data_IF_827368664523
#
_entry.id   IF_827368664523
#
_cell.length_a   1.000
_cell.length_b   1.000
_cell.length_c   1.000
_cell.angle_alpha   90.00
_cell.angle_beta   90.00
_cell.angle_gamma   90.00
#
_symmetry.space_group_name_H-M   'P 1'
#
loop_
_entity.id
_entity.type
_entity.pdbx_description
1 polymer ?
#
# COMPACT_ATOMS: atom_id res chain seq x y z
N UNK A 1 -2.20 -20.10 23.18
CA UNK A 1 -2.76 -19.47 22.27
C UNK A 1 -1.98 -19.16 20.96
N UNK A 2 -2.58 -19.93 20.20
CA UNK A 2 -2.18 -19.92 18.86
C UNK A 2 -2.45 -19.03 17.92
N UNK A 3 -2.13 -18.07 17.41
CA UNK A 3 -2.65 -17.25 16.98
C UNK A 3 -2.35 -17.51 15.64
N UNK A 4 -3.78 -17.40 14.52
CA UNK A 4 -3.23 -17.60 12.85
C UNK A 4 -2.93 -16.16 12.41
N UNK A 5 -1.84 -16.58 11.75
CA UNK A 5 -1.07 -15.43 11.29
C UNK A 5 -2.01 -15.51 9.65
N UNK A 6 -2.77 -14.25 9.98
CA UNK A 6 -2.72 -13.02 8.58
C UNK A 6 -1.80 -12.27 8.63
N UNK A 7 -1.97 -12.19 7.64
CA UNK A 7 -0.63 -10.80 7.08
C UNK A 7 -1.60 -9.41 7.25
N UNK A 8 -0.88 -8.71 8.02
CA UNK A 8 -1.49 -7.33 8.23
C UNK A 8 -1.35 -6.34 7.01
N UNK A 9 -2.10 -6.53 6.51
CA UNK A 9 -2.46 -5.05 5.38
C UNK A 9 -3.35 -3.94 6.52
N UNK A 10 -2.72 -3.07 7.12
CA UNK A 10 -3.24 -2.46 7.85
C UNK A 10 -3.32 -1.19 6.80
N UNK A 11 -4.88 -1.26 5.99
CA UNK A 11 -5.26 -0.14 5.24
C UNK A 11 -5.69 0.60 6.10
N UNK A 12 -4.42 2.04 5.76
CA UNK A 12 -4.67 2.98 5.60
C UNK A 12 -6.06 3.15 4.94
N UNK A 13 -6.87 3.01 5.30
CA UNK A 13 -8.85 3.20 5.07
C UNK A 13 -8.56 4.95 4.66
N UNK A 14 -8.29 5.34 3.13
CA UNK A 14 -8.76 6.54 2.73
C UNK A 14 -9.98 7.34 3.77
N UNK A 15 -9.51 7.92 4.76
CA UNK A 15 -10.32 8.93 5.70
C UNK A 15 -11.97 8.29 6.02
N UNK A 16 -12.04 6.90 6.81
CA UNK A 16 -13.57 6.62 7.25
C UNK A 16 -13.02 7.77 8.94
N UNK A 17 -13.47 8.45 8.68
CA UNK A 17 -13.84 9.54 9.70
C UNK A 17 -15.48 9.05 10.05
N UNK A 18 -16.12 8.88 11.40
CA UNK A 18 -17.71 8.53 11.55
C UNK A 18 -18.49 9.85 10.89
N UNK A 19 -18.98 9.32 9.82
CA UNK A 19 -19.65 10.54 8.90
C UNK A 19 -20.91 11.15 10.18
N UNK A 20 -20.87 12.09 10.91
CA UNK A 20 -22.12 12.73 11.83
C UNK A 20 -23.28 12.51 11.25
N UNK A 21 -24.85 12.14 10.97
CA UNK A 21 -25.39 12.32 10.35
C UNK A 21 -25.86 14.10 10.59
N UNK A 22 -26.18 14.64 9.58
CA UNK A 22 -26.54 16.30 9.28
C UNK A 22 -27.74 16.08 9.00
N UNK A 23 -28.56 16.02 9.46
CA UNK A 23 -29.88 16.63 9.27
C UNK A 23 -29.78 16.96 8.51
N UNK A 24 -30.00 17.85 6.75
CA UNK A 24 -30.83 18.44 6.09
C UNK A 24 -31.67 18.32 4.88
N UNK A 25 -33.05 19.01 4.91
CA UNK A 25 -33.94 19.42 3.78
C UNK A 25 -33.52 19.40 2.77
N UNK A 26 -34.25 18.38 1.95
CA UNK A 26 -35.02 17.98 0.34
C UNK A 26 -34.80 19.46 -0.43
N UNK A 27 -33.48 19.64 -1.37
CA UNK A 27 -33.68 20.52 -2.75
C UNK A 27 -33.32 18.79 -4.02
N UNK A 28 -33.93 18.53 -4.38
CA UNK A 28 -34.06 17.40 -5.26
C UNK A 28 -33.04 17.79 -6.63
N UNK A 29 -31.23 17.39 -6.49
CA UNK A 29 -30.60 17.43 -7.27
C UNK A 29 -31.01 16.00 -8.50
N UNK A 30 -31.28 16.68 -9.13
CA UNK A 30 -31.15 15.48 -10.69
C UNK A 30 -29.87 14.76 -10.22
N UNK A 31 -29.81 13.58 -10.75
CA UNK A 31 -28.94 12.35 -10.35
C UNK A 31 -28.32 12.24 -10.95
N UNK A 32 -27.78 13.12 -12.29
CA UNK A 32 -26.73 13.15 -12.99
C UNK A 32 -25.71 11.56 -12.92
N UNK A 33 -25.82 10.50 -13.77
CA UNK A 33 -24.85 9.98 -13.27
C UNK A 33 -23.74 9.89 -13.59
N UNK A 34 -22.59 9.35 -12.61
CA UNK A 34 -20.80 9.76 -12.81
C UNK A 34 -20.79 9.33 -13.83
N UNK A 35 -19.77 9.80 -14.76
CA UNK A 35 -19.06 10.01 -15.81
C UNK A 35 -18.52 8.41 -15.70
N UNK A 36 -17.88 7.18 -16.76
CA UNK A 36 -17.50 5.91 -16.79
C UNK A 36 -16.11 6.18 -15.98
N UNK A 37 -16.25 4.79 -15.31
CA UNK A 37 -14.22 4.88 -14.12
C UNK A 37 -13.77 4.90 -15.42
N UNK A 38 -12.35 5.41 -15.14
CA UNK A 38 -11.15 5.16 -15.95
C UNK A 38 -10.17 4.18 -14.86
N UNK A 39 -9.15 3.71 -15.55
CA UNK A 39 -8.07 2.64 -14.98
C UNK A 39 -6.88 3.20 -15.32
N UNK A 40 -5.81 2.84 -14.99
CA UNK A 40 -4.26 2.81 -15.40
C UNK A 40 -3.91 2.14 -16.43
N UNK A 41 -3.72 2.84 -17.28
CA UNK A 41 -2.27 2.19 -18.37
C UNK A 41 -1.31 1.41 -17.52
N UNK A 42 -0.85 0.19 -18.17
CA UNK A 42 0.58 -0.51 -18.06
C UNK A 42 1.34 0.78 -18.18
N UNK A 43 1.96 1.41 -17.20
CA UNK A 43 3.20 2.58 -17.06
C UNK A 43 4.70 1.79 -16.07
N UNK A 44 5.65 2.21 -17.25
CA UNK A 44 6.70 1.43 -16.88
C UNK A 44 7.31 1.90 -15.43
N UNK A 45 7.77 0.66 -14.72
CA UNK A 45 8.13 0.91 -13.30
C UNK A 45 9.53 2.21 -13.08
N UNK A 46 9.33 2.43 -12.12
CA UNK A 46 10.81 3.84 -11.49
C UNK A 46 11.60 2.99 -11.24
N UNK A 47 12.82 3.08 -12.03
CA UNK A 47 13.90 1.80 -12.05
C UNK A 47 14.65 2.12 -10.96
N UNK A 48 15.39 0.99 -10.73
CA UNK A 48 15.77 0.32 -9.47
C UNK A 48 17.42 1.66 -9.20
N UNK A 49 17.01 1.98 -8.42
CA UNK A 49 18.42 3.23 -7.75
C UNK A 49 19.36 2.85 -6.81
N UNK A 50 19.17 1.62 -6.00
CA UNK A 50 20.15 1.44 -4.77
C UNK A 50 21.12 0.40 -5.56
N UNK A 51 22.38 0.08 -4.38
CA UNK A 51 23.07 -0.51 -4.79
C UNK A 51 22.71 -1.97 -4.63
N UNK A 52 23.92 -2.80 -5.26
CA UNK A 52 23.21 -4.16 -4.67
C UNK A 52 23.55 -4.99 -3.33
N UNK A 53 24.81 -3.97 -2.78
CA UNK A 53 25.12 -4.48 -0.98
C UNK A 53 23.65 -4.08 -0.55
N UNK A 54 22.53 -2.81 -0.50
CA UNK A 54 21.16 -2.68 -0.05
C UNK A 54 20.48 -3.95 -0.75
N UNK A 55 20.59 -4.05 -2.18
CA UNK A 55 19.29 -4.96 -2.55
C UNK A 55 19.64 -6.41 -1.91
N UNK A 56 21.04 -6.34 -1.66
CA UNK A 56 21.41 -7.80 -1.01
C UNK A 56 20.57 -8.59 0.49
N UNK A 57 21.02 -7.35 1.45
CA UNK A 57 20.38 -7.31 2.56
C UNK A 57 18.65 -6.39 2.61
N UNK A 58 18.22 -6.05 2.00
CA UNK A 58 16.79 -6.03 2.40
C UNK A 58 16.43 -7.29 1.68
N UNK A 59 17.40 -8.02 0.41
CA UNK A 59 16.45 -9.33 0.12
C UNK A 59 16.58 -10.57 0.83
N UNK A 60 17.19 -10.38 2.10
CA UNK A 60 17.93 -11.39 2.93
C UNK A 60 16.54 -11.43 4.10
N UNK A 61 16.34 -9.78 4.41
CA UNK A 61 15.51 -9.14 5.53
C UNK A 61 14.28 -9.57 5.29
N UNK A 62 13.46 -9.32 4.18
CA UNK A 62 12.40 -9.72 3.71
C UNK A 62 12.22 -10.90 3.53
N UNK A 63 12.70 -12.00 2.86
CA UNK A 63 12.89 -13.33 2.79
C UNK A 63 13.07 -14.23 4.11
N UNK A 64 13.92 -13.88 5.27
CA UNK A 64 14.20 -15.12 5.99
C UNK A 64 13.68 -14.76 7.57
N UNK A 65 12.73 -13.79 7.79
CA UNK A 65 11.78 -12.90 9.18
C UNK A 65 10.44 -12.99 8.51
N UNK A 66 9.33 -12.89 9.07
CA UNK A 66 8.07 -12.44 9.40
C UNK A 66 7.66 -11.59 10.10
N UNK A 67 6.86 -10.68 9.90
CA UNK A 67 6.31 -9.63 10.62
C UNK A 67 6.41 -9.34 11.84
N UNK A 68 5.96 -10.66 11.92
CA UNK A 68 5.87 -11.22 13.81
C UNK A 68 7.31 -10.68 14.19
N UNK A 69 8.25 -10.80 13.67
CA UNK A 69 9.66 -10.96 13.91
C UNK A 69 10.69 -12.51 13.84
N UNK A 70 9.66 -13.40 14.00
CA UNK A 70 9.79 -14.93 13.65
C UNK A 70 11.27 -14.51 12.63
N UNK A 71 12.07 -15.44 12.93
CA UNK A 71 13.09 -16.03 11.89
C UNK A 71 12.73 -17.10 11.01
N UNK A 72 13.16 -17.20 9.62
CA UNK A 72 12.38 -18.51 8.56
C UNK A 72 13.72 -19.08 8.29
N UNK A 73 13.96 -20.02 8.65
CA UNK A 73 15.31 -20.84 8.41
C UNK A 73 15.66 -20.99 7.19
N UNK A 74 14.59 -21.12 6.24
CA UNK A 74 14.97 -21.74 4.59
C UNK A 74 13.97 -20.98 3.76
N UNK A 75 14.40 -20.47 2.69
CA UNK A 75 13.83 -19.77 1.63
C UNK A 75 12.73 -20.76 1.22
N UNK A 76 11.47 -20.67 0.84
CA UNK A 76 10.21 -21.09 -0.20
C UNK A 76 9.98 -20.29 -1.00
N UNK A 77 9.42 -20.90 -2.21
CA UNK A 77 9.08 -20.78 -3.52
C UNK A 77 8.42 -21.60 -4.25
N UNK A 78 7.93 -21.52 -5.20
CA UNK A 78 7.00 -22.12 -5.91
C UNK A 78 8.20 -22.52 -7.31
N UNK A 79 8.42 -23.94 -7.06
CA UNK A 79 9.52 -24.63 -7.90
C UNK A 79 8.70 -25.17 -9.24
N UNK A 80 7.12 -25.70 -9.15
CA UNK A 80 6.46 -25.33 -10.36
C UNK A 80 6.06 -24.63 -11.00
N UNK A 81 4.97 -25.05 -12.06
CA UNK A 81 4.51 -23.98 -12.87
C UNK A 81 3.59 -23.17 -12.24
N UNK A 82 3.95 -21.81 -12.48
CA UNK A 82 3.14 -20.83 -11.37
C UNK A 82 1.53 -20.39 -12.59
N UNK A 83 0.52 -20.67 -12.06
CA UNK A 83 -0.52 -20.95 -12.19
C UNK A 83 -1.25 -20.05 -11.50
N UNK A 84 -2.60 -19.33 -11.88
CA UNK A 84 -3.25 -18.17 -11.02
C UNK A 84 -4.50 -18.55 -11.07
N UNK A 85 -5.84 -19.11 -10.98
CA UNK A 85 -7.11 -18.71 -10.63
C UNK A 85 -7.64 -17.66 -9.81
N UNK A 86 -9.01 -16.95 -10.41
CA UNK A 86 -9.10 -16.75 -9.95
C UNK A 86 -11.49 -17.27 -9.45
N UNK A 87 -12.04 -17.05 -7.83
CA UNK A 87 -13.05 -17.76 -7.63
C UNK A 87 -13.46 -16.68 -7.03
N UNK A 88 -14.86 -16.72 -7.12
CA UNK A 88 -16.03 -16.07 -6.73
C UNK A 88 -16.26 -15.10 -7.01
N UNK A 89 -17.71 -14.30 -6.83
CA UNK A 89 -17.78 -12.79 -7.43
C UNK A 89 -17.70 -11.84 -7.35
N UNK A 90 -16.25 -11.66 -8.14
CA UNK A 90 -15.42 -10.77 -8.30
C UNK A 90 -15.76 -9.29 -9.18
N UNK A 91 -15.19 -8.01 -8.28
CA UNK A 91 -15.88 -7.04 -8.79
C UNK A 91 -15.26 -6.85 -10.16
N UNK A 92 -15.95 -6.31 -11.59
CA UNK A 92 -15.48 -6.19 -12.30
C UNK A 92 -14.07 -5.84 -12.93
N UNK A 93 -13.48 -4.74 -12.02
CA UNK A 93 -12.12 -4.35 -12.27
C UNK A 93 -11.08 -5.28 -12.43
N UNK A 94 -11.82 -6.81 -11.21
CA UNK A 94 -10.69 -7.17 -11.20
C UNK A 94 -9.61 -8.30 -11.99
N UNK A 95 -10.25 -8.92 -12.55
CA UNK A 95 -9.78 -9.54 -13.95
C UNK A 95 -8.93 -8.61 -14.94
N UNK A 96 -9.91 -7.55 -15.21
CA UNK A 96 -8.43 -6.75 -15.68
C UNK A 96 -6.77 -5.86 -15.37
N UNK A 97 -7.38 -5.81 -13.54
CA UNK A 97 -6.05 -5.29 -12.47
C UNK A 97 -5.07 -6.16 -12.95
N UNK A 98 -5.69 -7.73 -12.56
CA UNK A 98 -5.05 -8.56 -12.59
C UNK A 98 -3.85 -9.13 -13.81
N UNK A 99 -5.29 -8.97 -14.95
CA UNK A 99 -4.40 -9.40 -16.28
C UNK A 99 -3.29 -8.42 -16.71
N UNK A 100 -3.28 -7.16 -16.18
CA UNK A 100 -2.54 -6.06 -16.40
C UNK A 100 -1.33 -6.47 -15.29
N UNK A 101 -1.48 -7.03 -13.72
CA UNK A 101 -0.41 -7.59 -12.97
C UNK A 101 0.60 -8.37 -13.39
N UNK A 102 -0.19 -9.45 -14.09
CA UNK A 102 0.39 -11.03 -14.95
C UNK A 102 1.13 -10.84 -15.77
N UNK A 103 0.88 -9.78 -16.23
CA UNK A 103 1.25 -9.07 -17.95
C UNK A 103 3.08 -8.59 -17.04
N UNK A 104 3.02 -7.57 -16.02
CA UNK A 104 4.35 -6.97 -15.69
C UNK A 104 4.84 -8.03 -14.91
N UNK A 105 4.07 -9.18 -13.96
CA UNK A 105 5.42 -10.00 -13.47
C UNK A 105 6.15 -11.17 -14.41
N UNK A 106 5.44 -11.38 -15.46
CA UNK A 106 6.14 -11.57 -17.19
C UNK A 106 7.14 -10.81 -17.34
N UNK A 107 6.85 -9.46 -17.99
CA UNK A 107 7.56 -8.60 -18.53
C UNK A 107 9.04 -8.22 -17.50
N UNK A 108 8.82 -7.71 -16.31
CA UNK A 108 9.48 -6.96 -15.23
C UNK A 108 10.68 -7.98 -14.42
N UNK A 109 9.40 -8.65 -14.01
CA UNK A 109 9.95 -9.95 -12.97
C UNK A 109 10.50 -11.37 -13.74
N UNK A 110 10.73 -11.71 -14.90
CA UNK A 110 10.68 -12.79 -15.73
C UNK A 110 10.14 -14.03 -15.15
N UNK A 111 8.84 -13.99 -14.78
CA UNK A 111 8.20 -14.69 -14.59
C UNK A 111 7.04 -15.15 -15.38
N UNK A 112 7.43 -16.89 -15.50
CA UNK A 112 6.45 -17.60 -16.54
C UNK A 112 5.16 -18.18 -15.49
N UNK A 113 4.26 -17.01 -15.06
CA UNK A 113 3.34 -16.92 -14.52
C UNK A 113 1.80 -16.98 -15.45
N UNK A 114 1.26 -17.97 -15.52
CA UNK A 114 -0.11 -17.90 -16.02
C UNK A 114 -1.58 -18.25 -15.69
N UNK A 115 -2.48 -17.18 -16.07
CA UNK A 115 -4.16 -17.74 -15.86
C UNK A 115 -4.73 -18.97 -16.05
N UNK A 116 -5.30 -19.49 -15.19
CA UNK A 116 -5.47 -21.30 -15.34
C UNK A 116 -7.21 -21.04 -14.89
N UNK A 117 -7.90 -22.11 -15.13
CA UNK A 117 -9.33 -22.56 -15.44
C UNK A 117 -9.22 -23.77 -14.00
N UNK A 118 -8.12 -24.42 -13.92
CA UNK A 118 -7.70 -25.46 -13.07
C UNK A 118 -8.40 -25.82 -11.88
N UNK A 119 -8.88 -26.76 -11.25
CA UNK A 119 -9.07 -26.39 -9.86
C UNK A 119 -7.67 -27.12 -9.00
N UNK A 120 -6.34 -27.23 -9.62
CA UNK A 120 -5.23 -27.27 -9.38
C UNK A 120 -3.68 -26.35 -9.56
N UNK A 121 -4.80 -24.73 -9.46
CA UNK A 121 -3.86 -24.01 -9.54
C UNK A 121 -2.84 -23.73 -8.62
N UNK A 122 -1.66 -23.51 -8.84
CA UNK A 122 -0.83 -23.14 -7.20
C UNK A 122 -0.72 -21.99 -6.81
N UNK A 123 -1.70 -20.86 -7.56
CA UNK A 123 -2.17 -19.64 -6.74
C UNK A 123 -3.95 -19.72 -6.84
N UNK A 124 -4.73 -19.49 -5.53
CA UNK A 124 -5.90 -19.29 -6.14
C UNK A 124 -6.22 -17.88 -5.65
N UNK A 125 -6.78 -16.43 -6.33
CA UNK A 125 -7.11 -15.75 -5.39
C UNK A 125 -9.23 -16.03 -5.47
N UNK A 126 -9.73 -15.56 -4.41
CA UNK A 126 -10.75 -15.87 -3.80
C UNK A 126 -11.51 -14.29 -3.84
N UNK A 127 -12.60 -14.05 -4.29
CA UNK A 127 -13.40 -12.46 -3.60
C UNK A 127 -14.32 -13.46 -3.01
N UNK A 128 -14.04 -12.47 -1.90
CA UNK A 128 -15.02 -13.18 -0.28
C UNK A 128 -15.73 -11.45 0.11
N UNK A 129 -16.97 -11.71 0.75
CA UNK A 129 -17.53 -10.02 0.69
C UNK A 129 -16.69 -9.88 2.23
N UNK A 130 -16.66 -8.32 2.39
CA UNK A 130 -15.55 -7.88 3.26
C UNK A 130 -16.47 -8.56 4.48
N UNK A 131 -17.86 -8.09 4.47
CA UNK A 131 -18.55 -8.43 5.74
C UNK A 131 -18.35 -9.86 6.51
N UNK A 132 -17.71 -10.89 5.58
CA UNK A 132 -17.57 -12.40 5.42
C UNK A 132 -16.36 -12.76 6.04
N UNK A 133 -15.26 -11.61 5.49
CA UNK A 133 -13.77 -11.10 5.62
C UNK A 133 -13.78 -11.14 6.63
N UNK A 134 -14.32 -9.81 7.14
CA UNK A 134 -13.95 -9.15 8.68
C UNK A 134 -14.41 -9.99 9.62
N UNK A 135 -15.49 -11.00 9.83
CA UNK A 135 -15.92 -12.27 10.86
C UNK A 135 -14.95 -13.20 11.10
N UNK A 136 -14.27 -13.76 9.95
CA UNK A 136 -13.15 -14.38 10.05
C UNK A 136 -11.43 -14.13 10.62
N UNK A 137 -11.18 -12.69 9.97
CA UNK A 137 -10.46 -12.17 10.71
C UNK A 137 -10.56 -10.39 10.87
N UNK A 138 -10.74 -9.75 11.53
CA UNK A 138 -11.53 -8.55 11.72
C UNK A 138 -10.64 -7.78 11.70
N UNK A 139 -9.40 -8.10 11.40
CA UNK A 139 -8.60 -6.83 10.99
C UNK A 139 -7.74 -6.93 9.71
N UNK A 140 -7.64 -7.89 8.58
CA UNK A 140 -7.51 -7.65 7.96
C UNK A 140 -8.09 -7.28 6.91
N UNK A 141 -8.08 -6.66 5.97
CA UNK A 141 -8.72 -6.17 4.43
C UNK A 141 -8.57 -7.28 3.38
N UNK A 142 -7.34 -7.42 3.28
CA UNK A 142 -6.87 -8.81 2.12
C UNK A 142 -5.94 -9.77 2.75
N UNK A 143 -5.56 -11.11 2.52
CA UNK A 143 -4.58 -11.74 3.52
C UNK A 143 -4.46 -13.10 2.44
N UNK A 144 -3.00 -13.34 2.63
CA UNK A 144 -2.47 -14.27 1.46
C UNK A 144 -2.69 -15.92 3.00
N UNK A 145 -3.04 -16.88 2.32
CA UNK A 145 -2.46 -17.79 3.14
C UNK A 145 -1.83 -18.87 2.31
N UNK A 146 -1.05 -19.95 3.04
CA UNK A 146 -0.29 -21.48 2.20
C UNK A 146 -0.62 -22.90 2.22
N UNK A 147 -0.55 -23.46 1.60
CA UNK A 147 -1.24 -24.97 1.85
C UNK A 147 -2.73 -25.08 2.01
N UNK A 148 -3.26 -24.03 0.91
CA UNK A 148 -5.04 -23.98 1.09
C UNK A 148 -5.17 -23.91 -0.66
N UNK A 149 -6.43 -24.06 -1.02
CA UNK A 149 -6.85 -23.69 -2.31
C UNK A 149 -8.12 -22.87 -2.33
N UNK A 150 -8.48 -22.68 -1.59
CA UNK A 150 -10.01 -21.83 -0.94
C UNK A 150 -10.52 -21.57 -0.07
N UNK A 151 -11.43 -20.75 0.32
CA UNK A 151 -12.16 -20.44 1.94
C UNK A 151 -12.45 -21.40 2.52
N UNK A 152 -13.24 -22.52 1.68
CA UNK A 152 -13.20 -23.80 3.06
C UNK A 152 -12.51 -24.19 3.68
N UNK A 153 -11.31 -24.81 2.82
CA UNK A 153 -10.10 -25.17 3.19
C UNK A 153 -9.29 -24.22 3.99
N UNK A 154 -9.18 -22.83 4.04
CA UNK A 154 -8.73 -22.00 5.07
C UNK A 154 -9.75 -22.23 6.29
N UNK A 155 -10.72 -21.88 6.22
CA UNK A 155 -11.82 -22.31 7.46
C UNK A 155 -11.27 -23.54 8.32
N UNK A 156 -11.19 -24.30 7.32
CA UNK A 156 -10.79 -25.45 8.35
C UNK A 156 -9.70 -25.48 9.18
N UNK A 157 -8.49 -25.40 8.45
CA UNK A 157 -7.29 -25.32 8.46
C UNK A 157 -6.29 -24.15 9.28
N UNK A 158 -7.55 -22.87 9.69
CA UNK A 158 -6.88 -21.97 9.78
C UNK A 158 -6.19 -21.52 11.88
N UNK A 159 -6.95 -22.87 12.02
CA UNK A 159 -6.05 -23.05 13.65
C UNK A 159 -4.80 -24.04 13.60
N UNK A 160 -4.30 -24.28 13.06
CA UNK A 160 -3.58 -25.86 12.42
C UNK A 160 -2.29 -24.61 11.73
N UNK A 161 -1.25 -25.91 12.28
CA UNK A 161 0.34 -25.54 11.43
C UNK A 161 0.41 -25.38 10.15
N UNK A 162 -0.86 -25.88 9.47
CA UNK A 162 -0.39 -26.49 8.08
C UNK A 162 -0.52 -24.77 7.51
N UNK A 163 -1.36 -23.73 7.95
CA UNK A 163 -1.25 -22.21 7.53
C UNK A 163 0.24 -21.38 8.12
N UNK A 164 1.21 -22.26 8.99
CA UNK A 164 2.32 -21.19 9.33
C UNK A 164 3.08 -21.76 7.85
N UNK A 165 3.26 -20.01 7.69
CA UNK A 165 4.61 -20.27 6.54
C UNK A 165 6.06 -20.30 6.84
N UNK A 166 6.28 -20.33 8.50
CA UNK A 166 7.72 -20.59 8.70
C UNK A 166 7.84 -22.47 9.20
N UNK A 167 6.75 -23.06 8.56
CA UNK A 167 7.23 -24.72 8.32
C UNK A 167 7.21 -25.19 6.74
N UNK A 168 6.86 -24.04 5.74
CA UNK A 168 6.98 -24.64 4.49
C UNK A 168 8.31 -24.55 4.31
N UNK A 169 8.64 -26.23 3.78
CA UNK A 169 9.88 -26.47 2.83
C UNK A 169 9.68 -26.36 1.17
N UNK A 170 8.71 -25.83 1.11
CA UNK A 170 8.27 -25.22 -0.77
C UNK A 170 6.72 -25.00 -0.54
N UNK A 171 6.70 -23.83 -1.83
CA UNK A 171 5.49 -23.50 -2.03
C UNK A 171 4.84 -24.50 -2.72
N UNK A 172 3.35 -24.81 -2.79
CA UNK A 172 2.89 -25.67 -4.00
C UNK A 172 1.25 -25.10 -4.18
N UNK A 173 0.62 -24.62 -3.00
CA UNK A 173 -0.93 -24.10 -3.38
C UNK A 173 -0.72 -22.83 -2.36
N UNK A 174 -1.58 -22.25 -2.43
CA UNK A 174 -1.81 -20.81 -1.70
C UNK A 174 -3.31 -20.02 -2.23
N UNK A 175 -3.76 -19.34 -1.30
CA UNK A 175 -4.93 -18.47 -1.52
C UNK A 175 -4.18 -17.19 -1.28
N UNK A 176 -5.15 -15.92 -2.02
CA UNK A 176 -5.30 -14.80 -1.82
C UNK A 176 -6.61 -14.42 -1.44
N UNK A 177 -7.29 -13.96 -0.33
CA UNK A 177 -8.44 -13.43 -0.29
C UNK A 177 -8.58 -11.98 -0.37
N UNK A 178 -9.21 -11.48 -1.04
CA UNK A 178 -9.70 -10.43 -1.34
C UNK A 178 -11.36 -9.73 -1.18
N UNK A 179 -11.41 -8.45 -0.63
CA UNK A 179 -13.29 -8.42 -0.06
C UNK A 179 -13.50 -7.80 -1.49
N UNK A 180 -14.62 -8.72 -2.32
CA UNK A 180 -15.63 -8.88 -3.71
C UNK A 180 -16.12 -7.27 -3.49
N UNK A 181 -16.68 -6.98 -2.71
CA UNK A 181 -17.70 -5.46 -3.01
C UNK A 181 -16.59 -4.11 -2.22
N UNK A 182 -15.44 -4.45 -2.00
CA UNK A 182 -14.03 -2.98 -2.02
C UNK A 182 -14.03 -1.99 -3.27
N UNK A 183 -13.24 -0.85 -3.09
CA UNK A 183 -13.01 -0.11 -3.92
C UNK A 183 -11.98 -0.85 -5.16
N UNK A 184 -12.18 -0.22 -6.59
CA UNK A 184 -11.36 -1.18 -7.47
C UNK A 184 -9.71 -1.22 -7.58
N UNK A 185 -9.32 0.41 -6.57
CA UNK A 185 -8.26 0.37 -6.47
C UNK A 185 -7.35 0.04 -5.29
N UNK A 186 -8.48 -0.92 -4.28
CA UNK A 186 -8.23 -1.72 -2.82
C UNK A 186 -8.29 -2.82 -3.06
N UNK A 187 -9.20 -3.40 -3.98
CA UNK A 187 -8.74 -4.69 -4.53
C UNK A 187 -7.57 -4.87 -5.11
N UNK A 188 -7.27 -4.35 -6.04
CA UNK A 188 -5.77 -3.92 -7.17
C UNK A 188 -4.94 -3.97 -5.92
N UNK A 189 -4.64 -3.36 -5.04
CA UNK A 189 -3.81 -2.78 -3.97
C UNK A 189 -3.37 -3.95 -3.76
N UNK A 190 -4.54 -4.79 -3.19
CA UNK A 190 -4.34 -6.16 -2.45
C UNK A 190 -3.79 -6.84 -3.63
N UNK A 191 -4.34 -7.18 -4.98
CA UNK A 191 -3.65 -7.94 -5.45
C UNK A 191 -1.95 -7.80 -6.02
N UNK A 192 -1.55 -6.86 -6.02
CA UNK A 192 -0.53 -6.48 -5.59
C UNK A 192 0.58 -7.00 -4.71
N UNK A 193 0.12 -6.71 -3.49
CA UNK A 193 0.50 -7.06 -2.12
C UNK A 193 0.61 -8.15 -1.80
N UNK A 194 -0.73 -8.85 -1.88
CA UNK A 194 -0.91 -10.33 -1.85
C UNK A 194 0.11 -11.21 -3.02
N UNK A 195 0.04 -10.85 -3.88
CA UNK A 195 0.63 -11.72 -5.01
C UNK A 195 2.09 -11.16 -5.04
N UNK A 196 2.94 -10.38 -4.97
CA UNK A 196 3.88 -10.34 -4.51
C UNK A 196 4.72 -11.10 -3.07
N UNK A 197 4.01 -11.17 -1.81
CA UNK A 197 3.96 -11.72 -0.77
C UNK A 197 3.74 -13.43 -1.26
N UNK A 198 3.15 -13.95 -2.22
CA UNK A 198 3.12 -15.41 -2.14
C UNK A 198 3.65 -15.52 -3.19
N UNK A 199 4.44 -15.23 -4.18
CA UNK A 199 5.61 -15.55 -5.28
C UNK A 199 6.95 -15.58 -4.44
N UNK A 200 6.94 -14.67 -3.40
CA UNK A 200 8.40 -14.05 -2.81
C UNK A 200 8.15 -13.65 -1.20
N UNK A 201 9.21 -12.80 -0.71
CA UNK A 201 9.31 -12.42 0.66
C UNK A 201 7.79 -12.31 1.38
N UNK A 202 7.73 -12.63 2.99
CA UNK A 202 6.98 -12.42 3.58
C UNK A 202 7.19 -11.25 4.38
N UNK A 203 7.57 -10.55 4.97
CA UNK A 203 8.01 -9.83 5.79
C UNK A 203 7.74 -8.38 5.43
N UNK A 204 7.16 -7.35 6.06
CA UNK A 204 7.67 -5.84 5.58
C UNK A 204 8.37 -4.69 6.42
N UNK A 205 8.74 -4.19 5.61
CA UNK A 205 9.84 -3.49 6.18
C UNK A 205 9.99 -2.15 5.95
N UNK A 206 9.52 -0.83 7.19
CA UNK A 206 9.18 0.42 7.18
C UNK A 206 10.52 0.99 6.62
N UNK A 207 11.78 0.73 6.66
CA UNK A 207 12.56 1.54 5.98
C UNK A 207 12.71 1.34 4.41
N UNK A 208 11.49 0.74 3.59
CA UNK A 208 11.69 0.24 1.97
C UNK A 208 10.70 1.66 1.24
N UNK A 209 11.08 2.91 1.11
CA UNK A 209 10.45 4.33 0.52
C UNK A 209 9.90 3.63 -0.58
N UNK A 210 10.79 2.75 -1.59
CA UNK A 210 10.18 2.54 -3.02
C UNK A 210 9.54 1.07 -2.93
N UNK A 211 8.76 0.61 -2.11
CA UNK A 211 8.14 -0.80 -2.25
C UNK A 211 6.63 -0.64 -1.81
N UNK A 212 6.15 -1.99 -2.16
CA UNK A 212 5.18 -2.28 -1.18
C UNK A 212 5.33 -2.98 -0.08
N UNK A 213 6.20 -3.97 0.25
CA UNK A 213 6.61 -4.30 1.37
C UNK A 213 7.06 -3.02 2.47
N UNK A 214 6.46 -2.42 2.19
CA UNK A 214 6.62 -1.14 2.80
C UNK A 214 5.31 -0.91 3.70
N UNK A 215 5.13 -1.37 5.15
CA UNK A 215 4.03 -0.94 6.31
C UNK A 215 3.45 0.47 6.53
N UNK A 216 3.38 0.82 5.71
CA UNK A 216 2.87 2.47 5.52
C UNK A 216 2.40 2.40 4.87
N UNK A 217 1.85 1.47 3.67
CA UNK A 217 0.62 1.17 2.70
C UNK A 217 0.55 2.34 1.74
N UNK A 218 1.81 3.02 1.52
CA UNK A 218 1.53 4.05 0.26
C UNK A 218 2.00 3.73 -1.00
N UNK A 219 2.71 2.68 -1.19
CA UNK A 219 2.78 2.49 -2.68
C UNK A 219 1.72 0.90 -3.11
N UNK A 220 0.61 1.91 -4.43
CA UNK A 220 -0.27 1.47 -4.70
C UNK A 220 0.33 -0.11 -5.31
N UNK A 221 0.97 0.28 -6.00
CA UNK A 221 1.47 -0.49 -7.18
C UNK A 221 2.73 -1.34 -6.83
N UNK A 222 3.15 -2.48 -7.46
CA UNK A 222 4.64 -3.35 -7.79
C UNK A 222 5.63 -2.27 -8.08
N UNK A 223 6.71 -1.80 -7.37
CA UNK A 223 7.55 -0.69 -8.27
C UNK A 223 9.18 -1.48 -8.70
N UNK A 224 9.81 -0.91 -9.08
CA UNK A 224 10.75 -1.39 -9.66
C UNK A 224 11.61 -2.47 -8.58
N UNK A 225 11.23 -2.17 -7.38
CA UNK A 225 12.51 -2.66 -6.08
C UNK A 225 11.43 -4.12 -6.10
N UNK A 226 10.39 -4.27 -6.12
CA UNK A 226 9.84 -5.27 -5.91
C UNK A 226 9.83 -6.22 -6.98
N UNK A 227 9.66 -6.00 -7.90
CA UNK A 227 9.79 -6.68 -9.40
C UNK A 227 11.16 -7.08 -9.28
N UNK A 228 12.20 -6.23 -8.99
CA UNK A 228 13.79 -7.15 -8.65
C UNK A 228 14.26 -8.15 -7.83
N UNK A 229 13.10 -8.22 -6.34
CA UNK A 229 13.23 -8.92 -5.51
C UNK A 229 12.42 -10.12 -5.77
N UNK A 230 11.16 -9.91 -6.99
CA UNK A 230 10.81 -11.42 -7.49
C UNK A 230 11.57 -12.22 -8.44
N UNK A 231 12.49 -11.11 -9.20
CA UNK A 231 13.05 -11.93 -10.09
C UNK A 231 14.16 -12.40 -9.66
N UNK A 232 14.67 -12.02 -8.59
CA UNK A 232 15.83 -13.00 -7.78
C UNK A 232 15.52 -14.48 -6.99
N UNK A 233 13.99 -13.84 -6.53
CA UNK A 233 13.78 -14.79 -5.89
C UNK A 233 13.11 -15.81 -6.56
N UNK A 234 13.30 -15.92 -7.89
CA UNK A 234 13.67 -17.06 -9.15
C UNK A 234 14.43 -17.34 -10.15
N UNK A 235 15.56 -17.00 -9.41
CA UNK A 235 16.74 -16.62 -10.12
C UNK A 235 17.03 -18.53 -9.70
N UNK A 236 17.87 -18.96 -11.42
CA UNK A 236 18.34 -20.12 -10.96
C UNK A 236 19.35 -20.68 -9.86
N UNK A 237 20.01 -20.06 -9.65
CA UNK A 237 20.81 -20.23 -8.14
C UNK A 237 20.14 -20.20 -6.60
N UNK A 238 18.89 -20.02 -6.86
CA UNK A 238 18.09 -19.99 -5.63
C UNK A 238 17.01 -20.90 -6.06
N UNK A 239 16.83 -22.02 -4.32
CA UNK A 239 16.15 -22.95 -4.86
C UNK A 239 15.38 -22.97 -2.89
N UNK A 240 14.08 -23.62 -3.00
CA UNK A 240 13.69 -23.82 -2.01
C UNK A 240 14.43 -24.45 -1.40
N UNK A 241 14.22 -24.77 0.26
CA UNK A 241 15.74 -25.28 0.97
C UNK A 241 16.27 -24.74 1.42
N UNK A 242 17.00 -23.56 0.81
CA UNK A 242 18.32 -22.80 1.02
C UNK A 242 18.13 -22.25 2.34
N UNK A 243 19.56 -21.89 2.63
CA UNK A 243 19.94 -21.51 4.41
C UNK A 243 19.98 -19.85 4.10
N UNK A 244 19.30 -19.00 4.80
CA UNK A 244 19.90 -17.40 5.34
C UNK A 244 21.47 -17.43 4.36
N UNK A 245 22.38 -18.30 4.60
CA UNK A 245 24.10 -17.67 4.68
C UNK A 245 24.17 -18.48 2.95
N UNK A 246 23.59 -19.65 2.28
CA UNK A 246 23.75 -19.78 1.39
C UNK A 246 23.09 -19.14 0.24
N UNK A 247 22.02 -18.36 0.67
CA UNK A 247 21.38 -17.40 -0.26
C UNK A 247 21.90 -16.44 -0.26
N UNK A 248 22.51 -15.34 1.09
CA UNK A 248 23.83 -14.60 1.07
C UNK A 248 24.86 -14.66 0.09
N UNK A 249 25.27 -15.90 0.12
CA UNK A 249 26.59 -16.48 -0.78
C UNK A 249 26.22 -16.18 -2.34
N UNK A 250 25.09 -16.03 -2.97
CA UNK A 250 24.49 -16.32 -4.29
C UNK A 250 24.24 -15.00 -4.43
N UNK A 251 23.91 -13.75 -3.67
CA UNK A 251 23.10 -12.71 -3.75
C UNK A 251 23.86 -11.62 -5.01
N UNK A 252 25.45 -11.64 -4.67
CA UNK A 252 26.26 -11.53 -5.06
C UNK A 252 26.18 -11.26 -6.62
N UNK A 253 26.52 -12.10 -6.97
CA UNK A 253 26.78 -12.72 -8.89
C UNK A 253 25.06 -12.18 -9.14
N UNK A 254 24.12 -12.79 -8.40
CA UNK A 254 22.83 -12.86 -9.28
C UNK A 254 22.55 -11.22 -9.32
N UNK A 255 22.60 -10.21 -8.11
CA UNK A 255 22.33 -8.65 -8.35
C UNK A 255 23.36 -8.13 -9.35
N UNK A 256 24.65 -8.72 -9.35
CA UNK A 256 25.90 -8.01 -10.20
C UNK A 256 24.95 -8.33 -12.07
N UNK A 257 24.32 -9.71 -12.04
CA UNK A 257 23.53 -9.90 -13.42
C UNK A 257 22.21 -9.22 -13.81
N UNK A 258 21.53 -9.00 -12.66
CA UNK A 258 20.11 -8.75 -12.60
C UNK A 258 19.81 -7.04 -12.61
N UNK A 259 21.15 -6.70 -11.59
CA UNK A 259 20.73 -5.20 -11.49
C UNK A 259 22.30 -4.38 -11.47
N UNK A 260 23.04 -4.53 -12.70
CA UNK A 260 24.65 -4.23 -12.93
C UNK A 260 24.60 -2.85 -12.75
N UNK A 261 23.64 -1.69 -12.86
CA UNK A 261 24.07 -0.27 -12.54
C UNK A 261 24.21 -0.45 -10.86
N UNK A 262 23.66 -1.32 -10.20
CA UNK A 262 23.69 -1.44 -8.43
C UNK A 262 25.14 -1.30 -7.70
N UNK A 263 26.45 -1.54 -8.72
CA UNK A 263 27.61 -2.15 -8.63
C UNK A 263 28.27 -2.89 -7.55
N UNK A 264 29.30 -2.73 -6.84
CA UNK A 264 30.08 -3.18 -5.65
C UNK A 264 29.77 -2.53 -4.37
N UNK A 265 29.81 -1.51 -4.59
CA UNK A 265 29.75 -0.32 -3.69
C UNK A 265 28.40 -0.36 -3.03
N UNK A 266 28.87 0.49 -1.58
CA UNK A 266 27.74 0.74 -0.69
C UNK A 266 28.06 0.52 0.45
N UNK A 267 27.72 0.93 1.42
CA UNK A 267 27.57 -0.06 3.36
C UNK A 267 25.76 -0.54 3.05
N UNK A 268 26.07 -1.96 3.33
CA UNK A 268 24.37 -2.60 3.54
C UNK A 268 24.25 -2.50 5.36
N UNK A 269 24.28 -0.89 5.12
CA UNK A 269 24.01 -1.78 7.20
C UNK A 269 23.11 -0.24 7.34
N UNK A 270 21.84 -0.61 7.10
CA UNK A 270 20.74 0.20 7.80
C UNK A 270 20.65 -0.85 9.04
N UNK A 271 20.46 0.03 10.18
CA UNK A 271 19.94 -0.72 11.59
C UNK A 271 18.00 -1.00 11.43
N UNK A 272 18.14 -2.21 11.57
CA UNK A 272 16.48 -2.50 11.72
C UNK A 272 15.87 -1.75 12.41
N UNK A 273 14.22 -1.83 11.93
CA UNK A 273 13.38 -0.94 13.17
C UNK A 273 13.50 -1.93 14.03
N UNK A 274 13.21 -0.96 15.25
CA UNK A 274 13.40 -1.50 16.93
C UNK A 274 11.52 -2.06 17.05
N UNK A 275 11.56 -3.22 17.70
CA UNK A 275 10.30 -3.34 17.70
C UNK A 275 9.48 -2.66 19.07
N UNK A 276 9.80 -1.75 19.74
CA UNK A 276 9.81 -0.84 20.46
C UNK A 276 9.14 0.77 19.32
N UNK A 277 9.91 0.68 18.33
CA UNK A 277 9.17 1.97 17.34
C UNK A 277 7.73 1.05 16.91
N UNK A 278 7.95 -0.13 16.36
CA UNK A 278 6.89 -0.94 15.68
C UNK A 278 5.50 -0.99 16.52
N UNK A 279 6.00 -1.17 17.36
CA UNK A 279 4.26 -1.06 18.59
C UNK A 279 4.13 0.21 18.54
N UNK A 280 4.57 1.16 19.05
CA UNK A 280 4.08 2.32 19.08
C UNK A 280 3.16 2.66 17.80
N UNK A 281 4.32 2.41 16.63
CA UNK A 281 3.59 2.85 15.12
C UNK A 281 2.44 1.90 15.29
N UNK A 282 1.90 0.56 15.25
CA UNK A 282 0.54 -0.38 15.18
C UNK A 282 -0.04 0.43 16.54
N UNK A 283 -0.06 1.01 17.49
CA UNK A 283 -0.82 1.52 18.31
C UNK A 283 -1.42 2.48 18.05
N UNK A 284 -0.73 3.77 17.28
CA UNK A 284 -1.01 5.20 16.81
C UNK A 284 -1.79 5.01 15.64
N UNK A 285 -1.75 3.98 14.63
CA UNK A 285 -2.88 3.40 13.05
C UNK A 285 -4.02 2.52 13.68
N UNK A 286 -4.06 1.87 14.73
CA UNK A 286 -4.83 1.04 14.89
C UNK A 286 -6.30 1.88 15.59
N UNK A 287 -7.56 1.34 15.01
CA UNK A 287 -8.28 1.97 15.49
C UNK A 287 -9.04 1.40 17.01
N UNK A 288 -8.76 0.49 17.41
CA UNK A 288 -9.48 0.09 19.09
C UNK A 288 -8.74 0.30 19.78
N UNK A 289 -7.38 1.44 20.21
CA UNK A 289 -7.31 2.64 20.72
C UNK A 289 -8.04 3.88 21.01
N UNK A 290 -7.84 4.28 22.22
CA UNK A 290 -8.21 5.90 22.78
C UNK A 290 -7.55 6.75 21.38
N UNK A 291 -7.55 8.07 21.20
CA UNK A 291 -7.64 8.90 20.37
C UNK A 291 -6.12 9.37 21.47
N UNK A 292 -5.98 9.94 22.86
CA UNK A 292 -5.57 9.90 23.66
C UNK A 292 -4.31 9.22 23.04
N UNK A 293 -4.40 7.77 23.59
CA UNK A 293 -3.63 6.46 23.42
C UNK A 293 -2.96 6.71 22.20
N UNK A 294 -3.35 7.08 20.92
CA UNK A 294 -2.63 6.70 19.72
C UNK A 294 -2.26 8.26 19.38
N UNK A 295 -2.04 9.24 20.22
CA UNK A 295 -1.40 10.60 20.33
C UNK A 295 -0.15 10.14 20.68
N UNK A 296 -0.26 9.45 21.97
CA UNK A 296 0.50 9.35 22.78
C UNK A 296 1.64 8.46 22.14
N UNK A 297 1.28 7.06 21.51
CA UNK A 297 1.96 5.92 20.58
C UNK A 297 2.88 7.05 19.59
N UNK A 298 1.87 7.52 18.79
CA UNK A 298 2.48 8.09 17.53
C UNK A 298 3.57 9.42 17.97
N UNK A 299 3.93 10.24 19.21
CA UNK A 299 4.66 10.70 19.86
C UNK A 299 6.20 9.80 20.19
N UNK A 300 5.94 9.13 20.88
CA UNK A 300 6.50 7.70 21.09
C UNK A 300 7.37 7.59 20.10
N UNK A 301 6.86 7.16 19.21
CA UNK A 301 7.55 6.79 17.87
C UNK A 301 8.53 7.85 16.89
N UNK A 302 8.36 9.43 17.02
CA UNK A 302 8.73 10.06 16.95
C UNK A 302 10.33 10.53 17.62
N UNK A 303 9.64 9.99 19.13
CA UNK A 303 10.75 10.09 20.29
C UNK A 303 12.10 9.07 19.70
N UNK A 304 11.56 7.92 19.76
CA UNK A 304 12.36 6.58 19.71
C UNK A 304 13.33 6.66 18.22
N UNK A 305 12.99 7.32 16.98
CA UNK A 305 13.75 7.82 16.08
C UNK A 305 14.53 8.86 16.38
N UNK A 306 14.30 9.82 16.76
CA UNK A 306 15.57 10.49 17.12
C UNK A 306 16.41 10.00 18.22
N UNK A 307 16.06 9.58 19.21
CA UNK A 307 16.99 9.28 20.19
C UNK A 307 17.74 7.78 19.42
N UNK A 308 17.83 7.10 18.26
CA UNK A 308 18.26 6.36 17.74
C UNK A 308 19.21 6.41 16.80
N UNK A 309 19.04 8.60 16.29
CA UNK A 309 19.57 9.01 15.41
C UNK A 309 18.86 8.59 13.79
N UNK A 310 17.80 7.94 13.82
CA UNK A 310 16.81 7.04 12.79
C UNK A 310 16.78 8.70 11.72
N UNK A 311 16.62 8.17 10.11
CA UNK A 311 16.24 9.81 8.86
C UNK A 311 15.97 9.00 8.60
N UNK A 312 15.22 9.48 7.27
CA UNK A 312 14.28 9.54 5.83
C UNK A 312 13.11 8.66 6.22
N UNK A 313 12.28 7.81 5.69
CA UNK A 313 11.38 7.31 5.58
C UNK A 313 10.22 6.62 7.07
N UNK A 314 11.14 5.80 7.66
CA UNK A 314 10.96 5.76 9.28
C UNK A 314 10.28 6.89 10.26
N UNK A 315 10.92 8.32 10.18
CA UNK A 315 10.85 9.53 10.92
C UNK A 315 9.69 10.26 10.20
N UNK A 316 9.76 10.72 8.67
CA UNK A 316 8.85 10.90 7.90
C UNK A 316 7.66 10.29 8.17
N UNK A 317 7.23 8.96 8.17
CA UNK A 317 5.88 8.17 8.81
C UNK A 317 5.51 8.48 9.55
N UNK A 318 6.20 8.29 10.58
CA UNK A 318 6.56 8.51 12.26
C UNK A 318 5.25 10.57 12.53
N UNK A 319 5.78 11.11 11.71
CA UNK A 319 5.42 12.28 11.62
C UNK A 319 3.81 12.28 11.08
N UNK A 320 4.35 12.11 9.86
CA UNK A 320 2.55 11.70 9.39
C UNK A 320 1.74 11.27 10.13
N UNK A 321 2.04 10.14 10.70
CA UNK A 321 0.98 9.25 11.51
C UNK A 321 0.67 10.19 12.93
N UNK A 322 1.38 11.41 13.56
CA UNK A 322 1.94 12.28 14.40
C UNK A 322 0.40 13.44 13.78
N UNK A 323 0.98 13.96 12.58
CA UNK A 323 0.29 14.87 12.11
C UNK A 323 -1.48 14.39 11.91
N UNK A 324 -1.63 13.48 11.79
CA UNK A 324 -3.22 12.74 10.99
C UNK A 324 -3.81 12.53 12.70
N UNK A 325 -3.69 12.16 13.84
CA UNK A 325 -4.12 12.43 14.94
C UNK A 325 -4.04 13.41 15.59
N UNK A 326 -3.18 14.74 14.96
CA UNK A 326 -3.47 16.34 15.88
C UNK A 326 -4.40 16.78 15.31
N UNK A 327 -5.06 16.64 13.89
CA UNK A 327 -6.01 17.39 13.26
C UNK A 327 -7.00 18.17 13.80
N UNK A 328 -8.02 17.38 14.59
CA UNK A 328 -8.85 17.36 15.22
C UNK A 328 -9.00 18.10 16.32
N UNK A 329 -7.35 17.82 17.03
CA UNK A 329 -6.78 18.22 18.54
C UNK A 329 -6.14 18.80 18.69
N UNK A 330 -5.06 19.26 17.98
CA UNK A 330 -3.93 20.81 17.71
C UNK A 330 -3.56 20.54 16.52
N UNK A 331 -4.34 21.98 15.76
CA UNK A 331 -3.99 22.03 14.12
C UNK A 331 -2.80 22.58 14.06
N UNK A 332 -2.01 23.42 14.53
CA UNK A 332 -0.79 23.96 14.96
C UNK A 332 0.31 22.70 14.95
N UNK A 333 0.17 21.88 15.62
CA UNK A 333 0.45 20.64 16.13
C UNK A 333 0.38 19.41 14.59
N UNK A 334 -0.27 19.87 14.15
CA UNK A 334 -0.97 18.76 13.23
C UNK A 334 -0.22 19.43 11.73
N UNK A 335 -0.19 20.51 11.79
CA UNK A 335 0.87 21.29 10.17
C UNK A 335 1.84 21.16 10.60
N UNK A 336 2.53 21.25 11.75
CA UNK A 336 3.82 21.23 11.98
C UNK A 336 4.70 20.04 11.95
N UNK A 337 4.09 19.00 12.39
CA UNK A 337 4.33 17.52 11.94
C UNK A 337 4.04 17.24 10.58
N UNK A 338 3.24 17.37 9.81
CA UNK A 338 3.24 17.63 7.92
C UNK A 338 4.19 18.39 7.86
N UNK A 339 5.03 19.41 8.23
CA UNK A 339 5.59 20.14 7.35
C UNK A 339 7.05 19.47 7.49
N UNK A 340 7.61 19.24 8.51
CA UNK A 340 8.35 17.96 8.67
C UNK A 340 8.10 16.49 8.51
N UNK A 341 7.60 15.92 8.31
CA UNK A 341 6.97 14.96 7.60
C UNK A 341 7.66 15.22 5.40
N UNK A 342 7.25 16.33 5.29
CA UNK A 342 7.12 16.92 3.95
C UNK A 342 8.77 17.54 3.71
N UNK A 343 9.46 17.56 4.56
CA UNK A 343 10.70 18.20 4.81
C UNK A 343 11.45 16.85 4.63
N UNK A 344 11.31 15.99 5.29
CA UNK A 344 11.99 14.29 5.13
C UNK A 344 11.54 13.80 3.40
N UNK A 345 10.22 14.18 3.36
CA UNK A 345 10.12 13.51 2.11
C UNK A 345 10.95 13.86 0.87
N UNK A 346 10.97 15.22 0.97
CA UNK A 346 11.20 16.00 -0.12
C UNK A 346 12.81 15.66 -0.30
N UNK A 347 13.52 15.25 0.81
CA UNK A 347 14.99 14.97 0.54
C UNK A 347 14.74 14.02 -0.39
N UNK A 348 14.29 12.82 -0.62
CA UNK A 348 14.80 11.74 -1.51
C UNK A 348 13.81 11.93 -2.31
N UNK A 349 14.37 11.27 -3.91
CA UNK A 349 13.12 10.81 -4.67
C UNK A 349 12.62 9.63 -4.72
N UNK A 350 13.21 8.73 -3.87
CA UNK A 350 12.36 7.72 -3.53
C UNK A 350 11.02 7.88 -2.88
N UNK A 351 11.10 8.59 -2.05
CA UNK A 351 9.80 9.50 -1.44
C UNK A 351 8.79 10.73 -1.86
N UNK A 352 8.93 10.51 -3.05
CA UNK A 352 8.16 11.87 -3.84
C UNK A 352 6.61 11.29 -3.67
N UNK A 353 6.24 10.39 -3.41
CA UNK A 353 4.92 10.00 -3.36
C UNK A 353 4.33 10.05 -2.30
N UNK A 354 5.28 10.03 -0.97
CA UNK A 354 5.13 10.18 0.64
C UNK A 354 4.88 11.58 0.33
N UNK A 355 5.32 12.13 -0.29
CA UNK A 355 5.18 14.08 -0.09
C UNK A 355 4.26 14.64 -0.71
N UNK A 356 3.55 13.61 -2.03
CA UNK A 356 2.09 13.94 -2.36
C UNK A 356 1.25 13.06 -1.50
N UNK A 357 1.19 12.49 -0.71
CA UNK A 357 0.14 11.96 -0.07
C UNK A 357 -0.11 13.12 1.28
N UNK A 358 1.40 13.81 2.22
CA UNK A 358 1.72 14.84 2.63
C UNK A 358 0.86 16.25 2.18
N UNK A 359 0.47 16.21 0.85
CA UNK A 359 0.45 17.75 -0.19
C UNK A 359 -1.16 17.36 0.32
N UNK A 360 -2.34 16.40 0.31
CA UNK A 360 -3.25 16.61 0.52
C UNK A 360 -3.74 16.98 1.82
N UNK A 361 -3.05 16.73 2.83
CA UNK A 361 -3.58 17.15 4.44
C UNK A 361 -2.94 18.65 4.41
N UNK A 362 -2.16 19.54 3.85
CA UNK A 362 -1.36 20.23 4.03
C UNK A 362 -2.29 21.55 2.53
N UNK A 363 -3.00 20.80 1.41
CA UNK A 363 -4.18 21.26 0.67
C UNK A 363 -5.63 21.38 1.65
N UNK A 364 -5.60 20.78 2.57
CA UNK A 364 -6.88 20.37 3.81
C UNK A 364 -6.71 21.73 4.43
N UNK A 365 -5.57 21.83 4.69
CA UNK A 365 -5.23 23.24 5.89
C UNK A 365 -5.29 24.78 5.01
N UNK A 366 -4.56 24.77 3.63
CA UNK A 366 -4.56 25.69 2.91
C UNK A 366 -5.98 25.94 2.34
N UNK A 367 -6.80 25.13 1.97
CA UNK A 367 -8.34 25.39 1.72
C UNK A 367 -8.99 25.97 2.69
N UNK A 368 -9.34 25.67 3.65
CA UNK A 368 -9.97 25.69 5.28
C UNK A 368 -9.36 27.44 5.65
N UNK A 369 -8.29 27.73 4.96
CA UNK A 369 -7.38 29.15 5.41
C UNK A 369 -8.21 29.74 4.01
N UNK A 370 -8.83 29.68 3.44
CA UNK A 370 -9.01 30.40 2.38
C UNK A 370 -7.66 30.58 0.92
N UNK A 371 -6.70 30.00 1.41
CA UNK A 371 -5.20 30.13 0.95
C UNK A 371 -5.56 29.31 -1.00
N UNK A 372 -6.42 29.71 -1.50
CA UNK A 372 -6.63 29.06 -2.88
C UNK A 372 -5.30 28.61 -3.78
N UNK A 373 -3.94 29.46 -3.58
CA UNK A 373 -3.12 30.16 -4.34
C UNK A 373 -2.13 28.71 -3.67
N UNK A 374 -1.92 28.67 -2.37
CA UNK A 374 -1.25 27.66 -1.97
C UNK A 374 -1.71 26.11 -2.00
N UNK A 375 -2.95 26.12 -2.04
CA UNK A 375 -3.86 25.08 -2.47
C UNK A 375 -3.51 24.22 -3.90
N UNK A 376 -3.81 25.17 -4.46
CA UNK A 376 -3.07 24.78 -5.92
C UNK A 376 -1.72 24.59 -6.41
N UNK A 377 -1.04 24.90 -5.78
CA UNK A 377 0.50 24.92 -5.99
C UNK A 377 1.15 23.45 -5.32
N UNK A 378 0.23 23.21 -4.18
CA UNK A 378 0.76 21.72 -3.81
C UNK A 378 -0.10 20.70 -4.52
N UNK A 379 -1.49 21.14 -4.82
CA UNK A 379 -1.91 19.72 -6.11
C UNK A 379 -1.50 19.48 -7.10
N UNK A 380 -0.61 21.09 -7.54
CA UNK A 380 0.14 20.85 -8.94
C UNK A 380 1.51 20.17 -9.11
N UNK A 381 1.89 20.26 -7.89
CA UNK A 381 3.04 19.15 -7.80
C UNK A 381 3.04 17.95 -7.31
N UNK A 382 1.83 17.81 -6.83
CA UNK A 382 1.67 16.28 -6.23
C UNK A 382 0.28 15.48 -7.22
N UNK A 383 -0.26 15.64 -8.12
CA UNK A 383 -1.37 15.01 -9.38
C UNK A 383 -0.15 14.45 -10.04
N UNK A 384 0.79 14.76 -10.76
CA UNK A 384 2.11 14.09 -12.03
C UNK A 384 2.01 12.46 -11.13
N UNK A 385 2.17 13.14 -9.38
CA UNK A 385 3.13 11.83 -8.50
C UNK A 385 2.09 10.78 -8.27
N UNK A 386 0.96 11.21 -8.22
CA UNK A 386 -0.15 10.51 -7.51
C UNK A 386 -0.83 9.50 -9.47
N UNK A 387 -0.79 10.03 -10.07
CA UNK A 387 -0.59 9.72 -11.32
C UNK A 387 0.54 8.72 -11.87
N UNK A 388 1.92 8.88 -11.84
CA UNK A 388 2.97 7.96 -12.26
C UNK A 388 3.03 7.17 -11.21
N UNK A 389 2.32 7.45 -9.70
CA UNK A 389 2.37 5.64 -8.84
C UNK A 389 1.20 5.55 -8.80
N UNK A 390 0.63 5.59 -9.92
CA UNK A 390 -1.04 5.01 -10.37
C UNK A 390 -1.70 4.75 -9.13
N UNK A 391 -1.90 5.99 -8.17
CA UNK A 391 -2.95 6.19 -6.69
C UNK A 391 -3.93 6.73 -7.34
N UNK A 392 -5.41 6.24 -7.88
CA UNK A 392 -6.27 6.70 -8.33
C UNK A 392 -7.02 7.93 -6.90
N UNK A 393 -6.76 7.10 -5.60
CA UNK A 393 -7.88 7.81 -4.57
C UNK A 393 -6.90 9.05 -4.40
N UNK A 394 -5.95 9.07 -4.29
CA UNK A 394 -4.89 10.15 -4.34
C UNK A 394 -5.15 11.28 -5.15
N UNK A 395 -5.03 10.56 -6.93
CA UNK A 395 -5.25 11.98 -7.85
C UNK A 395 -6.56 12.60 -7.70
N UNK A 396 -7.57 11.81 -7.72
CA UNK A 396 -9.08 12.14 -7.52
C UNK A 396 -9.37 13.34 -6.46
N UNK A 397 -8.51 12.95 -5.00
CA UNK A 397 -8.58 14.03 -4.02
C UNK A 397 -7.87 15.30 -4.24
N UNK A 398 -6.48 14.85 -4.72
CA UNK A 398 -5.90 15.94 -5.07
C UNK A 398 -6.62 17.30 -6.16
N UNK A 399 -7.18 16.29 -7.40
CA UNK A 399 -7.83 17.26 -8.51
C UNK A 399 -9.05 17.70 -7.93
N UNK A 400 -9.60 17.34 -6.58
CA UNK A 400 -11.08 17.91 -6.06
C UNK A 400 -10.29 19.58 -5.44
N UNK A 401 -9.45 18.89 -3.96
CA UNK A 401 -9.04 20.13 -3.80
C UNK A 401 -8.50 21.37 -4.72
N UNK A 402 -7.71 21.12 -5.72
CA UNK A 402 -7.46 22.03 -6.83
C UNK A 402 -8.55 22.42 -7.57
N UNK A 403 -9.56 21.99 -7.81
CA UNK A 403 -10.70 22.46 -8.43
C UNK A 403 -11.64 23.43 -7.53
N UNK A 404 -11.72 23.02 -5.73
CA UNK A 404 -12.66 23.99 -4.96
C UNK A 404 -11.21 25.02 -4.89
N UNK A 405 -10.34 25.18 -4.67
CA UNK A 405 -9.54 26.46 -4.64
C UNK A 405 -9.59 27.22 -6.16
N UNK A 406 -9.67 26.51 -7.30
CA UNK A 406 -9.82 27.17 -8.23
C UNK A 406 -11.36 28.23 -8.31
N UNK A 407 -12.59 27.64 -7.43
CA UNK A 407 -13.69 28.02 -7.47
C UNK A 407 -13.55 29.40 -6.41
N UNK A 408 -12.29 28.98 -5.47
CA UNK A 408 -12.46 30.28 -4.62
C UNK A 408 -11.86 31.44 -5.27
N UNK A 409 -10.78 31.27 -6.87
CA UNK A 409 -10.32 32.33 -7.65
C UNK A 409 -11.08 33.09 -8.19
N UNK A 410 -12.16 32.57 -8.51
CA UNK A 410 -13.21 33.12 -9.70
C UNK A 410 -13.34 32.08 -10.58
N UNK A 411 -12.50 31.00 -10.93
CA UNK A 411 -12.17 30.23 -11.73
C UNK A 411 -13.62 29.67 -12.25
N UNK A 412 -14.65 29.27 -12.21
CA UNK A 412 -15.62 28.32 -11.99
C UNK A 412 -15.71 27.11 -13.01
N UNK A 413 -15.36 27.74 -14.53
CA UNK A 413 -15.16 26.80 -15.42
C UNK A 413 -14.39 26.12 -15.77
N UNK A 414 -13.10 26.33 -15.04
CA UNK A 414 -12.21 25.14 -14.98
C UNK A 414 -12.06 24.22 -13.47
N UNK A 415 -12.65 25.00 -12.46
CA UNK A 415 -12.99 24.60 -11.44
C UNK A 415 -14.22 23.06 -12.05
N UNK A 416 -15.32 23.33 -12.59
CA UNK A 416 -16.28 22.60 -13.01
C UNK A 416 -15.32 21.61 -13.80
N UNK A 417 -14.61 22.10 -14.77
CA UNK A 417 -14.08 21.31 -16.08
C UNK A 417 -13.03 20.20 -14.83
N UNK A 418 -12.34 20.74 -13.93
CA UNK A 418 -11.23 19.51 -13.41
C UNK A 418 -12.16 18.71 -12.30
N UNK A 419 -13.33 19.66 -11.53
CA UNK A 419 -14.32 18.96 -10.76
C UNK A 419 -14.99 17.51 -11.49
N UNK A 420 -15.46 17.63 -12.43
CA UNK A 420 -15.81 16.79 -13.99
C UNK A 420 -14.70 15.29 -14.10
N UNK A 421 -13.18 15.67 -14.53
CA UNK A 421 -12.42 15.05 -14.46
C UNK A 421 -11.62 14.09 -13.62
N UNK A 422 -12.20 14.94 -12.45
CA UNK A 422 -11.59 13.86 -11.27
C UNK A 422 -12.20 12.63 -10.83
N UNK A 423 -13.95 12.77 -11.41
CA UNK A 423 -15.42 11.45 -10.47
C UNK A 423 -14.74 10.61 -11.55
N UNK A 424 -13.82 10.30 -12.67
CA UNK A 424 -13.79 8.64 -13.02
C UNK A 424 -12.46 8.02 -12.44
N UNK A 425 -11.44 8.60 -12.17
CA UNK A 425 -10.32 8.41 -11.04
C UNK A 425 -11.36 8.18 -9.49
N UNK A 426 -11.94 9.24 -9.04
CA UNK A 426 -12.73 9.10 -7.80
C UNK A 426 -13.66 7.23 -7.83
N UNK A 427 -14.16 7.15 -8.50
CA UNK A 427 -15.11 5.99 -9.20
C UNK A 427 -13.70 4.60 -8.67
N UNK A 428 -12.96 4.97 -9.32
CA UNK A 428 -11.65 3.68 -9.44
C UNK A 428 -11.08 3.75 -8.14
N UNK A 429 -10.64 4.60 -7.28
CA UNK A 429 -9.89 4.78 -5.77
C UNK A 429 -11.29 4.86 -4.76
N UNK A 430 -12.40 5.41 -4.80
CA UNK A 430 -13.43 5.21 -3.99
C UNK A 430 -14.66 4.14 -4.02
N UNK A 431 -14.75 3.53 -5.47
CA UNK A 431 -15.74 2.24 -5.39
C UNK A 431 -16.91 3.05 -5.88
N UNK A 432 -18.07 3.10 -4.59
CA UNK A 432 -19.09 3.05 -4.70
C UNK A 432 -19.81 5.36 -5.07
N UNK A 433 -20.59 5.43 -5.90
CA UNK A 433 -20.86 6.48 -5.95
C UNK A 433 -21.18 7.66 -4.94
N UNK A 434 -21.34 6.73 -3.79
CA UNK A 434 -21.70 7.42 -2.79
C UNK A 434 -20.80 7.83 -1.97
N UNK A 435 -19.90 7.12 -1.84
CA UNK A 435 -18.10 6.90 -1.28
C UNK A 435 -17.80 8.59 -2.31
N UNK A 436 -17.57 8.74 -3.59
CA UNK A 436 -17.04 9.23 -4.40
C UNK A 436 -18.19 10.71 -3.92
N UNK A 437 -19.25 10.72 -3.94
CA UNK A 437 -20.12 12.20 -3.68
C UNK A 437 -19.69 12.34 -2.12
N UNK A 438 -19.39 11.65 -1.28
CA UNK A 438 -19.27 11.74 0.14
C UNK A 438 -17.85 12.95 0.29
N UNK A 439 -17.00 11.74 -0.66
CA UNK A 439 -15.65 12.89 -0.33
C UNK A 439 -15.53 14.15 -1.56
N UNK A 440 -16.03 14.53 -2.48
CA UNK A 440 -16.94 15.71 -2.80
C UNK A 440 -17.45 16.51 -1.89
N UNK A 441 -17.99 15.90 -0.95
CA UNK A 441 -18.83 17.01 -0.36
C UNK A 441 -18.05 17.11 1.18
N UNK A 442 -17.18 16.52 1.28
CA UNK A 442 -16.19 16.73 2.63
C UNK A 442 -15.17 17.90 1.84
N UNK A 443 -14.26 17.53 1.00
CA UNK A 443 -13.49 18.42 0.45
C UNK A 443 -13.94 19.69 -0.13
N UNK A 444 -15.10 19.82 -0.64
CA UNK A 444 -15.96 21.31 -0.71
C UNK A 444 -16.69 21.96 0.91
N UNK A 445 -16.80 21.16 1.88
CA UNK A 445 -17.06 21.55 2.96
C UNK A 445 -15.87 21.95 3.92
N UNK A 446 -14.56 22.10 3.10
CA UNK A 446 -13.33 22.95 4.00
C UNK A 446 -13.28 24.23 3.24
N UNK A 447 -14.37 24.92 2.44
CA UNK A 447 -13.83 25.92 2.12
C UNK A 447 -14.85 26.88 3.00
N UNK A 448 -14.36 28.04 3.32
CA UNK A 448 -14.75 29.10 4.25
C UNK A 448 -16.13 29.84 3.86
N UNK A 449 -16.14 29.77 2.57
CA UNK A 449 -17.41 30.39 2.51
C UNK A 449 -18.13 29.52 1.21
#
# INVERSE_FOLDING_TARGET
MRQTFAVWALAFAASCAPVQPVDTITRAATTSALPPMQGFADTSPVRVTRSNAEMAQDFLDLTFRLESGRSISTMTRFEGPLTVRVLGSAAPSLTSDLDALLARLRKEADLDIRPTQSPDASITIQAIPQRTLQRAVPKAACFVVPRVRDWDEYMASRSSERVDWSTLTQREHAAIFVPADAAPQEIRDCLHEEMAQVLGPLNDLYRLPDSVFNDDNIHAVLTGFDMLMLRVTYAPELRSGMTRAQVASALPAILARLNPRGGSGGTASFPDTSRDWIRAMETALTEGSSPATRRAAAARAVRIGQTLGWTGPREGFAYYAMGRLEVGNDSRAALTAFEAADRIYRASQATQIHSAHIAVQKAAFALSAGDAMTTIELADLAIPLAREHQNAALLATLMMFKAEALELQGGSVAAEALRLDSLPWARYGFGSDDNVRARLAEVRGLRPF
#
